data_IF_087078797081
#
_entry.id   IF_087078797081
#
_cell.length_a   1.000
_cell.length_b   1.000
_cell.length_c   1.000
_cell.angle_alpha   90.00
_cell.angle_beta   90.00
_cell.angle_gamma   90.00
#
_symmetry.space_group_name_H-M   'P 1'
#
loop_
_entity.id
_entity.type
_entity.pdbx_description
1 polymer ?
#
# COMPACT_ATOMS: atom_id res chain seq x y z
N UNK A 1 6.02 -10.64 19.79
CA UNK A 1 3.91 -10.43 19.89
C UNK A 1 4.12 -10.99 21.04
N UNK A 2 3.44 -10.20 22.00
CA UNK A 2 3.19 -11.20 23.51
C UNK A 2 1.79 -10.82 23.90
N UNK A 3 1.03 -9.54 23.15
CA UNK A 3 -0.31 -9.70 24.06
C UNK A 3 -1.43 -9.33 22.57
N UNK A 4 -1.96 -10.52 22.27
CA UNK A 4 -2.77 -10.48 21.31
C UNK A 4 -4.11 -11.84 21.38
N UNK A 5 -5.08 -11.62 20.52
CA UNK A 5 -6.38 -12.37 21.06
C UNK A 5 -6.08 -12.99 19.28
N UNK A 6 -7.05 -13.98 19.57
CA UNK A 6 -7.44 -15.12 18.68
C UNK A 6 -8.61 -15.73 18.53
N UNK A 7 -9.64 -14.79 17.59
CA UNK A 7 -11.42 -15.16 17.54
C UNK A 7 -11.21 -16.22 16.15
N UNK A 8 -12.29 -17.39 17.10
CA UNK A 8 -12.10 -18.74 15.83
C UNK A 8 -13.81 -19.05 15.82
N UNK A 9 -14.67 -19.96 15.31
CA UNK A 9 -15.57 -20.53 15.55
C UNK A 9 -14.98 -22.02 16.05
N UNK A 10 -15.90 -22.81 16.65
CA UNK A 10 -15.27 -24.36 17.70
C UNK A 10 -15.21 -24.77 16.46
N UNK A 11 -16.23 -25.02 15.31
CA UNK A 11 -15.42 -25.90 14.59
C UNK A 11 -14.17 -26.11 13.40
N UNK A 12 -13.43 -25.31 14.17
CA UNK A 12 -12.12 -24.47 14.02
C UNK A 12 -10.93 -24.40 14.35
N UNK A 13 -10.93 -25.18 15.17
CA UNK A 13 -10.10 -25.18 16.71
C UNK A 13 -8.91 -25.98 16.23
N UNK A 14 -9.24 -26.92 16.05
CA UNK A 14 -7.59 -27.59 15.14
C UNK A 14 -6.68 -27.40 13.94
N UNK A 15 -7.88 -26.68 13.39
CA UNK A 15 -7.13 -25.96 11.72
C UNK A 15 -6.18 -24.04 12.51
N UNK A 16 -6.83 -23.26 13.42
CA UNK A 16 -6.20 -22.14 13.72
C UNK A 16 -5.18 -22.63 14.96
N UNK A 17 -4.97 -23.97 15.60
CA UNK A 17 -4.00 -24.12 16.34
C UNK A 17 -3.09 -24.61 15.51
N UNK A 18 -2.85 -25.14 14.08
CA UNK A 18 -2.14 -25.54 13.00
C UNK A 18 -1.59 -24.48 12.90
N UNK A 19 -2.05 -23.47 12.25
CA UNK A 19 -1.64 -21.91 11.77
C UNK A 19 -0.85 -21.20 12.45
N UNK A 20 -1.38 -21.37 13.91
CA UNK A 20 -0.63 -20.53 15.42
C UNK A 20 0.76 -21.27 15.13
N UNK A 21 0.89 -22.70 15.54
CA UNK A 21 2.23 -23.55 15.23
C UNK A 21 3.14 -22.89 14.01
N UNK A 22 2.04 -23.17 12.80
CA UNK A 22 2.77 -22.72 11.83
C UNK A 22 3.39 -20.83 11.60
N UNK A 23 2.61 -20.17 12.19
CA UNK A 23 2.82 -18.95 12.19
C UNK A 23 4.11 -18.56 13.77
N UNK A 24 4.26 -19.15 14.16
CA UNK A 24 5.38 -19.69 15.43
C UNK A 24 6.35 -19.74 14.90
N UNK A 25 6.50 -21.05 13.56
CA UNK A 25 7.58 -21.54 13.44
C UNK A 25 8.14 -20.55 12.17
N UNK A 26 7.43 -19.80 11.49
CA UNK A 26 7.64 -19.16 10.34
C UNK A 26 8.50 -17.90 11.46
N UNK A 27 8.14 -17.28 12.33
CA UNK A 27 8.54 -16.10 13.02
C UNK A 27 10.19 -16.61 13.91
N UNK A 28 10.76 -17.86 13.61
CA UNK A 28 11.61 -17.93 14.15
C UNK A 28 12.66 -17.72 13.23
N UNK A 29 11.84 -17.42 11.63
CA UNK A 29 13.20 -17.39 10.76
C UNK A 29 13.23 -15.80 10.85
N UNK A 30 12.54 -15.17 11.45
CA UNK A 30 12.88 -13.26 11.49
C UNK A 30 13.44 -13.14 13.07
N UNK A 31 13.50 -13.91 13.64
CA UNK A 31 14.56 -13.95 15.55
C UNK A 31 13.17 -13.18 15.98
N UNK A 32 11.85 -13.66 15.62
CA UNK A 32 10.71 -13.24 16.14
C UNK A 32 10.44 -14.20 17.28
N UNK A 33 9.56 -13.83 18.51
CA UNK A 33 9.08 -14.13 19.20
C UNK A 33 7.51 -14.15 20.07
N UNK A 34 6.76 -15.48 18.94
CA UNK A 34 5.50 -15.08 19.26
C UNK A 34 4.89 -15.76 20.45
N UNK A 35 4.10 -15.46 21.32
CA UNK A 35 3.35 -16.09 22.17
C UNK A 35 2.08 -16.66 21.75
N UNK A 36 1.57 -17.29 22.60
CA UNK A 36 0.34 -18.19 22.28
C UNK A 36 -0.75 -16.79 22.90
N UNK A 37 -1.64 -17.05 21.68
CA UNK A 37 -2.92 -15.94 22.00
C UNK A 37 -3.80 -16.28 23.51
N UNK A 38 -4.59 -15.06 24.04
CA UNK A 38 -5.58 -15.65 24.23
C UNK A 38 -6.38 -16.19 22.96
N UNK A 39 -7.03 -17.12 23.34
CA UNK A 39 -8.15 -17.98 22.54
C UNK A 39 -9.46 -17.76 22.76
N UNK A 40 -10.47 -17.03 21.80
CA UNK A 40 -11.66 -16.43 21.89
C UNK A 40 -12.90 -17.49 21.01
N UNK A 41 -13.44 -18.43 21.46
CA UNK A 41 -13.90 -19.37 20.70
C UNK A 41 -15.27 -18.30 20.59
N UNK A 42 -15.79 -18.70 19.30
CA UNK A 42 -17.53 -18.69 18.81
C UNK A 42 -18.05 -19.64 18.46
N UNK A 43 -19.49 -19.29 18.38
CA UNK A 43 -20.51 -20.76 18.03
C UNK A 43 -20.06 -21.22 16.77
N UNK A 44 -20.28 -22.19 15.99
CA UNK A 44 -20.12 -22.19 14.53
C UNK A 44 -21.45 -21.57 13.53
N UNK A 45 -21.17 -20.96 12.67
CA UNK A 45 -21.83 -20.13 11.90
C UNK A 45 -22.29 -18.45 12.52
N UNK A 46 -21.39 -18.36 13.69
CA UNK A 46 -21.59 -17.23 13.71
C UNK A 46 -22.25 -16.03 13.06
N UNK A 47 -22.66 -15.22 12.90
CA UNK A 47 -23.37 -13.76 12.30
C UNK A 47 -21.97 -12.97 12.17
N UNK A 48 -22.02 -12.22 11.83
CA UNK A 48 -21.19 -11.00 11.94
C UNK A 48 -21.38 -9.95 12.71
N UNK A 49 -22.59 -10.02 13.37
CA UNK A 49 -22.83 -8.83 14.69
C UNK A 49 -22.23 -10.08 15.70
N UNK A 50 -22.36 -11.20 16.03
CA UNK A 50 -21.80 -12.32 16.93
C UNK A 50 -20.51 -11.80 17.07
N UNK A 51 -19.60 -11.96 15.67
CA UNK A 51 -18.19 -11.66 16.19
C UNK A 51 -17.57 -10.55 16.61
N UNK A 52 -18.41 -9.11 15.70
CA UNK A 52 -18.38 -8.09 16.63
C UNK A 52 -18.44 -7.99 18.01
N UNK A 53 -19.81 -7.97 18.00
CA UNK A 53 -20.27 -8.16 19.79
C UNK A 53 -18.87 -8.90 20.09
N UNK A 54 -18.50 -10.41 20.01
CA UNK A 54 -17.25 -10.47 20.46
C UNK A 54 -16.17 -10.04 20.80
N UNK A 55 -15.96 -9.40 19.38
CA UNK A 55 -14.22 -8.17 19.75
C UNK A 55 -15.01 -7.48 20.27
N UNK A 56 -15.54 -6.75 20.72
CA UNK A 56 -16.14 -5.36 21.62
C UNK A 56 -15.84 -5.83 22.87
N UNK A 57 -16.33 -7.14 23.87
CA UNK A 57 -16.41 -7.76 24.36
C UNK A 57 -14.62 -7.61 25.29
N UNK A 58 -13.87 -8.27 23.82
CA UNK A 58 -12.59 -7.88 24.38
C UNK A 58 -11.56 -7.07 24.47
N UNK A 59 -11.83 -6.38 23.26
CA UNK A 59 -10.80 -5.05 22.86
C UNK A 59 -11.62 -3.83 23.40
N UNK A 60 -12.47 -3.77 24.29
CA UNK A 60 -13.22 -2.21 24.20
C UNK A 60 -13.48 -2.21 25.49
N UNK A 61 -14.71 -3.13 25.94
CA UNK A 61 -15.21 -3.05 26.69
C UNK A 61 -13.99 -4.15 28.07
N UNK A 62 -12.86 -4.87 27.50
CA UNK A 62 -12.19 -5.85 28.59
C UNK A 62 -11.24 -4.59 28.52
N UNK A 63 -10.21 -5.24 30.11
CA UNK A 63 -9.83 -4.06 30.42
C UNK A 63 -7.80 -4.83 30.07
N UNK A 64 -7.87 -5.58 29.04
CA UNK A 64 -6.70 -6.24 28.62
C UNK A 64 -6.46 -5.02 26.92
N UNK A 65 -4.73 -4.67 27.10
CA UNK A 65 -4.53 -3.79 26.11
C UNK A 65 -3.94 -4.92 25.28
N UNK A 66 -4.60 -5.91 24.01
CA UNK A 66 -4.71 -6.39 23.35
C UNK A 66 -3.43 -5.58 22.03
N UNK A 67 -2.39 -5.94 21.74
CA UNK A 67 -1.85 -5.01 20.69
C UNK A 67 -2.28 -5.32 19.11
N UNK A 68 -2.68 -6.16 18.90
CA UNK A 68 -3.74 -6.62 17.69
C UNK A 68 -4.92 -8.21 17.96
N UNK A 69 -5.48 -8.25 17.29
CA UNK A 69 -6.29 -8.82 17.19
C UNK A 69 -6.82 -10.35 15.86
N UNK A 70 -6.55 -11.39 15.94
CA UNK A 70 -6.69 -11.64 14.82
C UNK A 70 -8.17 -12.59 14.54
N UNK A 71 -8.92 -12.91 13.47
CA UNK A 71 -10.13 -13.77 13.23
C UNK A 71 -9.45 -14.30 12.06
N UNK A 72 -9.78 -15.64 12.66
CA UNK A 72 -9.61 -16.95 11.65
C UNK A 72 -11.32 -17.38 11.19
N UNK A 73 -10.99 -16.89 10.19
CA UNK A 73 -12.36 -17.50 9.06
C UNK A 73 -12.22 -19.00 8.09
N UNK A 74 -13.24 -19.45 8.90
CA UNK A 74 -13.16 -21.24 7.97
C UNK A 74 -14.15 -21.12 6.81
N UNK A 75 -15.08 -21.28 6.57
CA UNK A 75 -15.87 -21.00 5.29
C UNK A 75 -16.40 -19.60 5.41
N UNK A 76 -17.03 -19.14 6.36
CA UNK A 76 -17.45 -17.72 6.57
C UNK A 76 -16.62 -16.51 5.94
N UNK A 77 -16.31 -16.23 4.99
CA UNK A 77 -15.34 -15.55 4.65
C UNK A 77 -15.74 -13.84 4.01
N UNK A 78 -17.56 -14.43 3.93
CA UNK A 78 -18.17 -12.86 3.80
C UNK A 78 -18.53 -12.47 4.58
N UNK A 79 -18.20 -12.20 6.39
CA UNK A 79 -18.06 -11.67 6.74
C UNK A 79 -16.83 -10.73 7.00
N UNK A 80 -16.13 -11.16 6.56
CA UNK A 80 -14.33 -10.19 6.07
C UNK A 80 -14.61 -8.64 6.12
N UNK A 81 -15.91 -8.10 5.63
CA UNK A 81 -16.56 -6.37 5.32
C UNK A 81 -16.72 -5.93 6.39
N UNK A 82 -17.28 -6.59 7.08
CA UNK A 82 -17.75 -5.89 8.15
C UNK A 82 -16.88 -5.79 9.60
N UNK A 83 -15.93 -6.73 9.60
CA UNK A 83 -15.08 -7.00 10.73
C UNK A 83 -13.87 -6.31 10.06
N UNK A 84 -13.82 -6.21 8.62
CA UNK A 84 -12.50 -4.63 8.28
C UNK A 84 -13.00 -3.65 8.34
N UNK A 85 -14.70 -3.33 8.53
CA UNK A 85 -15.29 -1.78 8.75
C UNK A 85 -14.83 -1.57 10.17
N UNK A 86 -15.54 -2.47 10.93
CA UNK A 86 -14.94 -2.23 12.31
C UNK A 86 -14.06 -2.45 13.14
N UNK A 87 -12.69 -2.60 12.66
CA UNK A 87 -11.50 -2.76 13.09
C UNK A 87 -10.82 -1.32 12.76
N UNK A 88 -11.38 -0.68 11.33
CA UNK A 88 -10.40 0.22 10.69
C UNK A 88 -11.22 1.31 10.85
N UNK A 89 -12.83 1.78 10.79
CA UNK A 89 -13.73 2.69 11.21
C UNK A 89 -14.38 3.21 12.14
N UNK A 90 -14.90 1.92 12.96
CA UNK A 90 -15.17 2.41 14.32
C UNK A 90 -14.75 2.22 15.74
N UNK A 91 -13.82 1.30 15.78
CA UNK A 91 -13.18 1.06 17.32
C UNK A 91 -12.03 0.89 16.85
N UNK A 92 -10.88 1.10 16.02
CA UNK A 92 -9.70 1.71 15.97
C UNK A 92 -8.35 0.66 16.13
N UNK A 93 -8.95 -0.71 16.12
CA UNK A 93 -7.64 -1.63 16.62
C UNK A 93 -7.18 -2.31 15.30
N UNK A 94 -5.85 -2.29 15.49
CA UNK A 94 -4.92 -3.86 14.44
C UNK A 94 -6.02 -4.83 14.53
N UNK A 95 -5.86 -5.25 12.92
CA UNK A 95 -6.72 -6.28 13.20
C UNK A 95 -5.91 -7.09 11.98
N UNK A 96 -5.90 -8.56 11.84
CA UNK A 96 -5.24 -9.85 10.37
C UNK A 96 -6.59 -10.80 10.36
N UNK A 97 -7.07 -10.59 9.63
CA UNK A 97 -8.17 -11.54 8.89
C UNK A 97 -7.60 -12.46 8.31
N UNK A 98 -7.13 -13.71 8.57
CA UNK A 98 -6.63 -15.21 8.04
C UNK A 98 -8.06 -16.26 7.67
N UNK A 99 -8.16 -16.43 5.98
CA UNK A 99 -8.97 -17.31 5.67
C UNK A 99 -8.05 -18.68 5.94
N UNK A 100 -9.41 -19.93 6.32
CA UNK A 100 -8.88 -20.95 6.50
C UNK A 100 -8.29 -21.72 5.14
N UNK A 101 -8.76 -21.19 4.14
CA UNK A 101 -8.21 -22.01 2.59
C UNK A 101 -7.38 -21.20 2.03
N UNK A 102 -6.31 -19.88 2.65
CA UNK A 102 -5.48 -19.32 2.54
C UNK A 102 -3.84 -20.38 3.17
N UNK A 103 -4.22 -20.40 4.52
CA UNK A 103 -3.53 -21.65 5.24
C UNK A 103 -3.28 -23.18 5.29
N UNK A 104 -4.59 -23.53 4.96
CA UNK A 104 -4.52 -25.29 5.06
C UNK A 104 -4.13 -25.80 3.51
N UNK A 105 -3.04 -25.01 2.96
CA UNK A 105 -2.07 -25.75 1.46
C UNK A 105 -0.90 -25.89 1.85
N UNK A 106 -0.13 -26.69 1.17
CA UNK A 106 0.80 -26.69 0.79
C UNK A 106 1.48 -25.46 0.36
N UNK A 107 2.69 -25.06 1.67
CA UNK A 107 2.96 -24.01 1.71
C UNK A 107 2.60 -22.88 2.79
N UNK A 108 2.06 -23.46 3.11
CA UNK A 108 1.41 -23.01 4.71
C UNK A 108 2.33 -21.88 5.40
N UNK A 109 3.66 -22.58 5.61
CA UNK A 109 4.78 -21.65 6.15
C UNK A 109 5.19 -20.27 5.27
N UNK A 110 4.93 -20.17 4.28
CA UNK A 110 5.34 -19.30 3.41
C UNK A 110 4.29 -18.17 3.42
N UNK A 111 3.07 -18.51 3.53
CA UNK A 111 1.76 -17.76 3.39
C UNK A 111 2.14 -17.49 4.98
N UNK A 112 2.24 -17.93 6.14
CA UNK A 112 2.28 -17.95 7.56
C UNK A 112 3.72 -16.75 7.86
N UNK A 113 4.76 -16.66 6.59
CA UNK A 113 5.71 -15.79 6.45
C UNK A 113 5.41 -14.12 6.38
N UNK A 114 4.23 -14.10 5.47
CA UNK A 114 3.80 -13.34 4.45
C UNK A 114 2.65 -12.84 6.04
N UNK A 115 1.94 -13.28 6.54
CA UNK A 115 1.12 -12.57 7.17
C UNK A 115 1.78 -12.29 8.63
N UNK A 116 2.97 -12.73 9.26
CA UNK A 116 3.79 -12.25 10.04
C UNK A 116 4.42 -10.45 9.40
N UNK A 117 4.45 -10.52 8.21
CA UNK A 117 5.55 -9.21 7.61
C UNK A 117 4.06 -8.30 7.54
N UNK A 118 3.01 -8.68 7.02
CA UNK A 118 2.03 -8.07 7.21
C UNK A 118 1.36 -7.45 8.92
N UNK A 119 0.84 -8.40 9.52
CA UNK A 119 1.49 -7.93 11.38
C UNK A 119 2.31 -6.78 11.76
N UNK A 120 3.67 -7.31 11.20
CA UNK A 120 4.71 -6.58 11.49
C UNK A 120 4.56 -5.01 11.19
N UNK A 121 4.31 -4.94 9.88
CA UNK A 121 4.10 -3.50 9.21
C UNK A 121 2.74 -2.64 9.95
N UNK A 122 1.76 -3.36 10.31
CA UNK A 122 0.57 -2.96 10.73
C UNK A 122 0.47 -2.59 12.18
N UNK A 123 2.02 -2.91 13.09
CA UNK A 123 2.60 -3.03 14.29
C UNK A 123 3.20 -1.93 14.42
N UNK A 124 3.45 -1.07 13.10
CA UNK A 124 4.64 -0.32 12.86
C UNK A 124 6.22 -0.30 12.89
N UNK A 125 6.41 -1.79 12.43
CA UNK A 125 7.76 -2.42 12.03
C UNK A 125 8.08 -2.40 11.00
N UNK A 126 9.36 -2.08 10.93
CA UNK A 126 10.25 -1.84 9.19
C UNK A 126 10.96 -3.34 8.77
N UNK A 127 9.84 -3.47 7.81
CA UNK A 127 10.85 -5.08 7.28
C UNK A 127 11.62 -4.60 6.55
N UNK A 128 11.38 -3.94 5.53
CA UNK A 128 12.80 -2.96 4.64
C UNK A 128 12.90 -1.57 4.47
N UNK A 129 13.91 -1.29 4.32
CA UNK A 129 14.26 0.12 3.85
C UNK A 129 14.92 0.73 2.48
N UNK A 130 14.62 1.74 2.16
CA UNK A 130 15.03 2.15 0.84
C UNK A 130 16.22 2.46 0.99
N UNK A 131 17.29 2.64 0.32
CA UNK A 131 18.69 3.40 0.42
C UNK A 131 18.80 3.78 -0.24
N UNK A 132 18.59 5.38 0.09
CA UNK A 132 18.33 6.52 -0.70
C UNK A 132 19.60 7.65 -1.05
N UNK A 133 20.07 8.09 -1.61
CA UNK A 133 21.44 9.16 -2.12
C UNK A 133 21.68 9.92 -0.76
N UNK A 134 22.19 10.75 -0.40
CA UNK A 134 22.85 11.46 0.38
C UNK A 134 21.74 12.78 0.38
N UNK A 135 22.20 12.78 -1.00
CA UNK A 135 21.79 13.77 -1.83
C UNK A 135 20.12 14.45 -2.12
N UNK A 136 19.26 13.13 -2.07
CA UNK A 136 17.51 12.65 -1.41
C UNK A 136 17.74 12.99 -0.68
N UNK A 137 18.20 12.43 0.48
CA UNK A 137 17.87 12.51 1.76
C UNK A 137 18.06 14.08 2.06
N UNK A 138 18.51 14.92 2.07
CA UNK A 138 18.73 16.38 1.96
C UNK A 138 17.78 17.12 1.49
N UNK A 139 16.71 16.54 0.61
CA UNK A 139 15.76 16.80 0.15
C UNK A 139 14.61 17.11 0.89
N UNK A 140 14.26 16.12 1.89
CA UNK A 140 13.55 15.60 2.87
C UNK A 140 12.23 15.29 2.26
N UNK A 141 11.82 14.43 1.26
CA UNK A 141 10.97 14.20 0.18
C UNK A 141 9.67 13.39 1.34
N UNK A 142 8.31 13.80 1.25
CA UNK A 142 7.33 13.00 1.59
C UNK A 142 6.97 12.82 0.37
N UNK A 143 6.82 11.19 0.20
CA UNK A 143 6.09 11.03 -1.27
C UNK A 143 4.41 10.89 -0.97
N UNK A 144 3.60 10.89 -1.64
CA UNK A 144 2.74 10.90 -1.90
C UNK A 144 1.93 9.79 -2.74
N UNK A 145 1.07 8.92 -2.68
CA UNK A 145 0.34 8.27 -3.43
C UNK A 145 -1.27 8.31 -3.81
N UNK A 146 -1.87 8.75 -5.07
CA UNK A 146 -3.12 9.09 -4.77
C UNK A 146 -3.46 7.91 -6.05
N UNK A 147 -5.12 7.31 -5.66
CA UNK A 147 -5.32 6.28 -6.18
C UNK A 147 -7.03 6.29 -5.92
N UNK A 148 -7.91 6.00 -7.41
CA UNK A 148 -9.33 5.81 -7.34
C UNK A 148 -10.07 4.86 -8.08
N UNK A 149 -10.49 3.91 -7.59
CA UNK A 149 -10.79 2.97 -7.49
C UNK A 149 -12.36 2.60 -7.49
N UNK A 150 -12.98 2.12 -9.01
CA UNK A 150 -14.57 2.31 -9.15
C UNK A 150 -15.01 1.19 -8.91
N UNK A 151 -16.32 0.86 -9.24
CA UNK A 151 -17.48 0.15 -8.72
C UNK A 151 -19.02 0.89 -9.70
N UNK A 152 -19.62 -0.50 -9.97
CA UNK A 152 -20.81 0.00 -10.58
C UNK A 152 -21.71 1.04 -9.50
N UNK A 153 -20.82 1.79 -8.51
CA UNK A 153 -22.19 2.87 -7.66
C UNK A 153 -21.60 3.53 -7.43
N UNK A 154 -19.60 3.39 -7.02
CA UNK A 154 -18.96 4.54 -6.52
C UNK A 154 -18.10 4.38 -7.01
N UNK A 155 -16.80 5.44 -6.51
CA UNK A 155 -15.42 5.68 -6.58
C UNK A 155 -14.96 5.79 -5.21
N UNK A 156 -13.80 4.73 -4.45
CA UNK A 156 -13.45 4.94 -3.59
C UNK A 156 -11.98 5.80 -3.83
N UNK A 157 -11.80 6.35 -2.97
CA UNK A 157 -9.99 7.23 -3.36
C UNK A 157 -9.41 6.59 -2.30
N UNK A 158 -7.90 7.11 -1.93
CA UNK A 158 -7.30 6.89 -0.95
C UNK A 158 -5.55 7.37 -1.71
N UNK A 159 -5.72 7.97 0.11
CA UNK A 159 -4.33 9.43 -0.28
C UNK A 159 -3.57 8.31 1.09
N UNK A 160 -2.01 8.42 0.09
CA UNK A 160 -1.07 8.26 1.52
C UNK A 160 0.12 8.37 1.59
N UNK A 161 0.32 9.45 2.34
CA UNK A 161 1.25 9.96 2.27
C UNK A 161 2.52 9.20 3.16
N UNK A 162 3.89 9.80 3.09
CA UNK A 162 5.16 9.37 3.76
C UNK A 162 5.35 10.08 5.14
N UNK A 163 5.44 9.27 6.41
CA UNK A 163 5.86 10.56 7.30
C UNK A 163 7.16 10.41 7.87
N UNK A 164 7.75 9.11 7.57
CA UNK A 164 8.99 9.32 7.58
C UNK A 164 10.39 9.11 6.68
N UNK A 165 11.53 9.09 7.58
CA UNK A 165 12.95 9.47 6.36
C UNK A 165 12.96 7.87 5.59
N UNK A 166 12.27 6.76 6.56
CA UNK A 166 12.17 5.07 5.58
C UNK A 166 11.48 4.81 4.45
N UNK A 167 11.04 6.32 4.33
CA UNK A 167 8.72 5.82 3.07
C UNK A 167 8.30 4.42 3.83
N UNK A 168 8.32 4.26 5.27
CA UNK A 168 7.82 3.03 5.25
C UNK A 168 6.44 3.32 6.25
N UNK A 169 6.44 4.39 6.52
CA UNK A 169 5.27 4.75 7.64
C UNK A 169 4.34 6.30 6.96
N UNK A 170 2.81 5.83 6.92
CA UNK A 170 2.07 6.29 6.04
C UNK A 170 1.16 7.18 7.20
N UNK A 171 0.57 8.34 6.75
CA UNK A 171 -0.64 9.04 6.97
C UNK A 171 -1.88 8.90 5.61
N UNK A 172 -2.43 8.23 5.96
CA UNK A 172 -3.83 7.18 5.24
C UNK A 172 -5.12 8.30 5.39
N UNK A 173 -5.67 8.75 4.18
CA UNK A 173 -7.18 9.52 4.30
C UNK A 173 -7.90 8.73 2.78
N UNK A 174 -9.03 7.82 3.26
CA UNK A 174 -9.80 7.73 2.15
C UNK A 174 -11.35 8.33 2.25
N UNK A 175 -11.54 8.25 1.18
CA UNK A 175 -12.93 8.75 0.52
C UNK A 175 -14.09 8.34 0.06
N UNK A 176 -15.13 8.57 -0.19
CA UNK A 176 -16.44 8.05 -1.30
C UNK A 176 -16.64 8.45 -1.67
N UNK A 177 -16.94 9.09 -3.04
CA UNK A 177 -17.39 9.34 -3.99
C UNK A 177 -18.42 9.06 -4.98
N UNK A 178 -20.01 9.02 -4.22
CA UNK A 178 -20.82 8.94 -5.45
C UNK A 178 -20.92 9.08 -6.99
N UNK A 179 -21.48 8.45 -7.70
CA UNK A 179 -21.25 9.02 -9.12
C UNK A 179 -21.32 10.74 -9.31
N UNK A 180 -22.64 10.98 -8.81
CA UNK A 180 -23.30 12.63 -8.93
C UNK A 180 -21.82 13.33 -8.88
N UNK A 181 -20.81 13.32 -7.56
CA UNK A 181 -19.82 14.30 -7.14
C UNK A 181 -18.62 14.02 -7.67
N UNK A 182 -18.79 13.56 -9.04
CA UNK A 182 -16.82 14.27 -9.88
C UNK A 182 -15.98 14.83 -9.20
N UNK A 183 -16.50 16.30 -9.35
CA UNK A 183 -15.64 17.71 -9.51
C UNK A 183 -15.34 16.90 -7.84
N UNK A 184 -15.61 16.44 -6.86
CA UNK A 184 -15.38 16.91 -5.57
C UNK A 184 -14.15 16.33 -4.89
N UNK A 185 -13.56 15.52 -5.91
CA UNK A 185 -11.80 14.61 -6.01
C UNK A 185 -10.75 15.87 -5.94
N UNK A 186 -11.09 16.78 -6.89
CA UNK A 186 -9.77 17.66 -6.59
C UNK A 186 -9.31 18.82 -5.14
N UNK A 187 -10.85 18.56 -4.37
CA UNK A 187 -10.73 19.31 -3.34
C UNK A 187 -10.06 18.20 -1.91
N UNK A 188 -10.44 17.37 -2.51
CA UNK A 188 -10.21 16.28 -1.65
C UNK A 188 -8.01 16.23 -0.96
N UNK A 189 -7.72 16.19 -2.51
CA UNK A 189 -6.29 16.05 -2.21
C UNK A 189 -5.30 16.90 -2.26
N UNK A 190 -5.79 18.46 -2.42
CA UNK A 190 -4.74 19.54 -1.53
C UNK A 190 -5.35 19.44 0.19
N UNK A 191 -6.93 19.38 0.53
CA UNK A 191 -7.40 19.28 2.06
C UNK A 191 -6.25 18.44 2.63
N UNK A 192 -5.84 16.84 1.97
CA UNK A 192 -5.49 16.10 2.30
C UNK A 192 -3.80 16.38 2.45
N UNK A 193 -3.00 16.87 1.39
CA UNK A 193 -1.37 17.21 1.57
C UNK A 193 -1.52 18.26 2.41
N UNK A 194 -2.60 19.12 3.05
CA UNK A 194 -2.05 19.98 4.35
C UNK A 194 -2.21 19.20 5.60
N UNK A 195 -3.26 18.25 5.63
CA UNK A 195 -3.44 17.15 6.63
C UNK A 195 -2.00 16.15 6.76
N UNK A 196 -1.35 15.96 5.67
CA UNK A 196 0.22 15.32 5.66
C UNK A 196 1.24 15.63 6.38
N UNK A 197 1.18 17.80 5.57
CA UNK A 197 2.73 18.06 6.65
C UNK A 197 1.87 17.96 7.84
N UNK A 198 1.10 17.98 8.38
CA UNK A 198 0.84 18.55 9.45
C UNK A 198 1.29 16.63 10.36
N UNK A 199 0.74 15.67 10.00
CA UNK A 199 1.82 14.70 10.35
C UNK A 199 2.75 14.27 10.27
N UNK A 200 3.35 14.54 8.64
CA UNK A 200 5.12 15.01 8.85
C UNK A 200 5.58 15.47 9.58
N UNK A 201 5.11 16.74 10.48
CA UNK A 201 5.76 18.00 11.01
C UNK A 201 5.92 17.23 12.45
N UNK A 202 4.47 16.92 13.02
CA UNK A 202 4.63 16.09 14.37
C UNK A 202 5.49 15.38 14.53
N UNK A 203 5.75 14.47 13.54
CA UNK A 203 6.87 12.88 13.40
C UNK A 203 8.05 13.24 13.59
N UNK A 204 7.99 14.62 12.34
CA UNK A 204 9.91 14.85 12.20
C UNK A 204 10.11 16.26 12.95
N UNK A 205 9.37 16.68 13.57
CA UNK A 205 9.44 17.94 14.08
C UNK A 205 9.90 19.37 13.03
N UNK A 206 9.62 19.16 11.37
CA UNK A 206 10.21 20.02 10.18
C UNK A 206 9.20 19.67 9.37
N UNK A 207 8.65 20.73 8.70
CA UNK A 207 7.95 19.89 7.63
C UNK A 207 8.45 19.47 6.46
N UNK A 208 8.11 18.86 5.36
CA UNK A 208 9.13 18.31 4.20
C UNK A 208 9.34 19.67 3.35
N UNK A 209 9.84 19.02 3.01
CA UNK A 209 11.31 20.54 1.80
C UNK A 209 10.81 20.50 0.43
N UNK A 210 10.05 18.68 0.23
CA UNK A 210 9.84 18.96 -1.33
C UNK A 210 8.81 17.44 -1.05
N UNK A 211 7.75 18.08 -1.91
CA UNK A 211 6.77 16.60 -2.21
C UNK A 211 7.03 16.05 -3.28
N UNK A 212 6.59 14.77 -3.30
CA UNK A 212 6.61 13.64 -4.92
C UNK A 212 5.22 13.25 -4.78
N UNK A 213 4.38 13.83 -5.63
CA UNK A 213 3.13 13.27 -5.77
C UNK A 213 2.84 12.10 -7.35
N UNK A 214 2.59 11.19 -6.66
CA UNK A 214 2.20 9.93 -7.84
C UNK A 214 1.02 9.67 -8.06
N UNK A 215 0.27 10.20 -9.04
CA UNK A 215 -1.31 9.96 -9.35
C UNK A 215 -1.69 9.34 -10.42
N UNK A 216 -2.31 7.76 -9.74
CA UNK A 216 -2.48 6.68 -10.95
C UNK A 216 -5.29 6.99 -10.81
N UNK A 217 -4.58 6.61 -12.32
CA UNK A 217 -6.30 6.69 -12.79
C UNK A 217 -6.75 8.02 -13.20
N UNK A 218 -5.99 9.04 -13.51
CA UNK A 218 -6.36 10.31 -14.71
C UNK A 218 -4.68 9.73 -15.50
N UNK A 219 -5.28 10.55 -16.68
CA UNK A 219 -4.37 10.45 -18.10
C UNK A 219 -4.56 12.15 -18.44
N UNK A 220 -3.48 12.09 -18.93
CA UNK A 220 -2.97 13.70 -19.78
C UNK A 220 -3.74 14.42 -20.66
N UNK A 221 -5.26 13.43 -20.88
CA UNK A 221 -6.54 14.20 -22.00
C UNK A 221 -7.35 14.47 -20.81
N UNK A 222 -6.84 14.43 -19.38
CA UNK A 222 -8.39 14.88 -18.40
C UNK A 222 -7.14 16.07 -18.16
N UNK A 223 -6.80 17.27 -19.22
CA UNK A 223 -6.02 18.71 -18.88
C UNK A 223 -6.78 19.79 -18.17
N UNK A 224 -8.35 19.73 -18.12
CA UNK A 224 -8.57 20.77 -17.30
C UNK A 224 -8.90 19.93 -15.96
N UNK A 225 -9.11 18.99 -15.42
CA UNK A 225 -8.86 18.21 -14.47
C UNK A 225 -7.28 18.32 -13.49
N UNK A 226 -6.55 17.88 -14.70
CA UNK A 226 -4.62 18.10 -13.57
C UNK A 226 -4.93 19.50 -13.33
N UNK A 227 -4.56 20.71 -14.64
CA UNK A 227 -4.50 22.30 -14.16
C UNK A 227 -5.38 22.19 -12.76
N UNK A 228 -6.43 22.31 -12.82
CA UNK A 228 -7.23 22.47 -11.35
C UNK A 228 -6.32 21.82 -10.02
N UNK A 229 -6.27 20.69 -10.04
CA UNK A 229 -5.49 19.97 -8.83
C UNK A 229 -4.22 20.11 -8.79
N UNK A 230 -3.99 20.44 -9.97
CA UNK A 230 -1.97 21.16 -9.72
C UNK A 230 -2.12 22.62 -9.11
N UNK A 231 -2.81 23.64 -9.59
CA UNK A 231 -2.89 24.96 -8.92
C UNK A 231 -3.02 24.98 -7.83
N UNK A 232 -4.24 24.26 -6.96
CA UNK A 232 -4.56 23.66 -5.83
C UNK A 232 -3.26 23.27 -5.15
N UNK A 233 -2.58 22.41 -5.29
CA UNK A 233 -1.62 21.82 -4.48
C UNK A 233 -0.52 22.76 -4.43
N UNK A 234 -0.72 23.65 -5.75
CA UNK A 234 0.82 24.56 -5.78
C UNK A 234 0.14 25.88 -4.62
N UNK A 235 -0.82 26.49 -4.81
CA UNK A 235 -1.13 26.96 -3.36
C UNK A 235 -0.75 26.75 -2.19
N UNK A 236 -1.19 25.65 -1.86
CA UNK A 236 -1.07 25.15 -0.39
C UNK A 236 1.12 24.95 -0.16
N UNK A 237 1.27 24.45 -1.75
CA UNK A 237 2.92 24.36 -1.23
C UNK A 237 3.56 25.92 -1.16
N UNK A 238 3.33 26.81 -1.84
CA UNK A 238 3.51 28.30 -2.20
C UNK A 238 3.64 28.61 -0.33
N UNK A 239 2.52 28.57 -0.01
CA UNK A 239 2.51 28.91 1.31
C UNK A 239 3.17 28.45 2.74
N UNK A 240 3.86 27.23 2.23
CA UNK A 240 4.84 26.46 2.94
C UNK A 240 6.38 26.63 2.20
N UNK A 241 6.54 27.48 1.34
CA UNK A 241 7.90 27.00 0.82
C UNK A 241 8.30 25.79 0.26
N UNK A 242 7.37 24.70 -0.02
CA UNK A 242 7.69 23.13 -0.70
C UNK A 242 7.52 23.30 -2.17
N UNK A 243 8.62 22.40 -2.39
CA UNK A 243 8.70 21.93 -4.03
C UNK A 243 7.58 21.25 -4.05
N UNK A 244 7.36 20.91 -5.51
CA UNK A 244 6.74 19.54 -5.47
C UNK A 244 7.04 19.02 -7.45
N UNK A 245 6.44 17.58 -7.60
CA UNK A 245 6.39 16.98 -8.68
C UNK A 245 5.15 16.54 -8.42
N UNK A 246 4.32 16.80 -9.92
CA UNK A 246 3.18 16.11 -9.91
C UNK A 246 3.53 14.98 -10.95
N UNK A 247 3.29 13.59 -11.18
CA UNK A 247 3.76 12.50 -11.68
C UNK A 247 2.74 11.58 -11.79
N UNK A 248 1.90 11.56 -12.79
CA UNK A 248 0.88 10.43 -13.94
C UNK A 248 1.57 9.37 -13.67
N UNK A 249 0.92 8.19 -12.92
CA UNK A 249 1.61 6.46 -12.90
C UNK A 249 0.33 5.86 -13.90
N UNK A 250 0.94 5.17 -15.11
CA UNK A 250 0.19 4.20 -15.99
C UNK A 250 0.94 3.05 -16.16
N UNK A 251 -0.04 2.16 -15.47
CA UNK A 251 0.67 0.55 -15.49
C UNK A 251 -0.34 -0.34 -16.76
N UNK A 252 -0.88 0.43 -17.40
CA UNK A 252 -1.69 -0.15 -18.39
C UNK A 252 -0.71 0.24 -19.99
N UNK A 253 0.66 0.39 -20.22
CA UNK A 253 1.22 0.36 -21.24
C UNK A 253 1.04 -1.16 -22.28
N UNK A 254 1.27 -0.33 -23.75
CA UNK A 254 0.85 -1.45 -24.42
C UNK A 254 2.55 -1.63 -25.02
N UNK A 255 3.40 -1.14 -24.28
CA UNK A 255 5.33 -1.25 -25.03
C UNK A 255 5.31 -2.26 -24.26
N UNK A 256 6.07 -3.48 -24.79
CA UNK A 256 7.33 -4.40 -24.45
C UNK A 256 8.61 -4.58 -24.49
N UNK A 257 9.31 -4.22 -23.71
CA UNK A 257 10.73 -4.35 -24.03
C UNK A 257 11.52 -5.48 -23.33
N UNK A 258 12.35 -6.39 -24.68
CA UNK A 258 13.10 -7.45 -24.35
C UNK A 258 14.48 -6.98 -24.85
N UNK A 259 15.29 -7.47 -23.94
CA UNK A 259 16.70 -8.07 -24.01
C UNK A 259 16.93 -8.60 -25.14
N UNK A 260 18.06 -8.59 -25.94
CA UNK A 260 18.06 -10.06 -27.31
C UNK A 260 19.30 -10.03 -26.48
N UNK A 261 19.73 -11.52 -26.72
CA UNK A 261 20.86 -12.77 -26.29
C UNK A 261 21.53 -13.21 -28.06
N UNK A 262 22.76 -13.42 -28.33
CA UNK A 262 22.88 -14.53 -28.89
C UNK A 262 23.29 -16.04 -27.91
N UNK A 263 22.85 -16.71 -28.75
CA UNK A 263 22.66 -18.06 -28.56
C UNK A 263 24.80 -18.60 -28.52
N UNK A 264 25.24 -18.84 -27.44
CA UNK A 264 26.36 -19.06 -27.62
C UNK A 264 26.94 -20.70 -27.58
N UNK A 265 25.79 -21.65 -28.01
CA UNK A 265 26.45 -22.74 -28.15
C UNK A 265 25.67 -22.86 -29.97
N UNK A 266 24.44 -21.87 -30.64
CA UNK A 266 24.30 -22.28 -31.93
C UNK A 266 24.24 -20.93 -32.42
N UNK A 267 25.78 -20.63 -33.51
CA UNK A 267 26.08 -19.32 -33.73
C UNK A 267 24.90 -18.61 -34.85
N UNK A 268 24.62 -17.94 -34.73
CA UNK A 268 23.47 -17.16 -35.38
C UNK A 268 21.82 -17.19 -35.09
N UNK A 269 21.90 -18.19 -33.88
CA UNK A 269 20.46 -17.93 -33.04
C UNK A 269 20.14 -17.25 -32.56
N UNK A 270 19.34 -16.40 -32.15
CA UNK A 270 19.34 -15.16 -31.22
C UNK A 270 17.55 -15.56 -30.34
N UNK A 271 17.87 -15.53 -29.57
CA UNK A 271 16.59 -15.54 -28.23
C UNK A 271 15.87 -14.01 -27.73
N UNK A 272 15.18 -13.73 -27.29
CA UNK A 272 14.44 -12.28 -26.64
C UNK A 272 14.31 -13.11 -24.85
N UNK A 273 14.68 -12.19 -24.11
CA UNK A 273 14.25 -12.24 -22.67
C UNK A 273 13.21 -10.77 -22.15
N UNK A 274 13.02 -11.42 -21.04
CA UNK A 274 12.15 -9.98 -20.38
C UNK A 274 13.56 -9.41 -19.80
N UNK A 275 13.46 -8.19 -19.76
CA UNK A 275 14.21 -7.36 -19.45
C UNK A 275 14.76 -7.77 -17.58
N UNK A 276 15.86 -7.35 -17.28
CA UNK A 276 16.22 -7.35 -15.90
C UNK A 276 15.40 -6.79 -14.92
N UNK A 277 15.53 -6.89 -13.82
CA UNK A 277 14.62 -5.48 -12.87
C UNK A 277 15.48 -4.28 -12.96
N UNK A 278 15.09 -3.16 -12.91
CA UNK A 278 15.56 -2.07 -12.82
C UNK A 278 16.00 -1.69 -14.32
N UNK A 279 15.30 -2.13 -15.43
CA UNK A 279 15.14 -1.40 -16.88
C UNK A 279 14.67 0.28 -16.54
N UNK A 280 15.63 0.61 -17.12
CA UNK A 280 14.85 2.21 -17.18
C UNK A 280 14.72 2.66 -18.71
N UNK A 281 13.76 3.15 -19.28
CA UNK A 281 13.39 3.87 -20.90
C UNK A 281 13.47 5.37 -20.64
N UNK A 282 14.42 6.37 -21.05
CA UNK A 282 14.64 7.71 -20.73
C UNK A 282 14.01 8.62 -22.28
N UNK A 283 14.44 7.89 -23.64
CA UNK A 283 14.32 7.98 -24.73
C UNK A 283 13.51 7.13 -25.62
N UNK A 284 13.80 7.76 -27.21
CA UNK A 284 12.82 6.46 -28.27
C UNK A 284 11.79 6.23 -28.27
N UNK A 285 11.09 6.26 -27.10
CA UNK A 285 9.62 5.24 -27.18
C UNK A 285 9.26 6.73 -26.34
N UNK A 286 9.53 7.45 -25.32
CA UNK A 286 8.84 8.16 -24.67
C UNK A 286 8.66 9.70 -25.56
N UNK A 287 7.61 10.66 -24.76
CA UNK A 287 7.09 11.42 -25.00
C UNK A 287 8.38 12.94 -25.63
N UNK A 288 8.66 13.19 -26.42
CA UNK A 288 9.24 14.41 -26.57
C UNK A 288 9.24 15.64 -25.78
N UNK A 289 7.71 15.53 -25.87
CA UNK A 289 7.25 17.06 -25.01
C UNK A 289 7.52 17.11 -23.66
N UNK A 290 7.32 16.19 -23.41
CA UNK A 290 7.14 16.01 -21.76
C UNK A 290 8.48 15.32 -21.04
N UNK A 291 8.76 15.08 -19.63
CA UNK A 291 9.37 14.16 -18.80
C UNK A 291 8.76 12.85 -18.45
N UNK A 292 9.24 12.26 -19.76
CA UNK A 292 8.35 10.62 -19.49
C UNK A 292 9.09 9.75 -19.47
N UNK A 293 9.42 8.74 -18.08
CA UNK A 293 10.41 7.36 -18.39
C UNK A 293 9.52 6.11 -17.96
N UNK A 294 10.15 5.26 -18.84
CA UNK A 294 9.51 3.96 -18.35
C UNK A 294 10.36 2.91 -17.17
N UNK A 295 9.68 2.31 -16.36
CA UNK A 295 10.47 1.60 -15.59
C UNK A 295 10.05 -0.28 -15.50
N UNK A 296 10.64 -1.03 -15.35
CA UNK A 296 10.58 -2.55 -15.34
C UNK A 296 10.93 -2.93 -13.87
N UNK A 297 10.66 -2.83 -13.24
CA UNK A 297 10.95 -2.65 -11.75
C UNK A 297 11.07 -4.47 -10.99
N UNK A 298 10.22 -5.24 -11.93
CA UNK A 298 10.26 -6.38 -11.65
C UNK A 298 10.47 -7.25 -12.39
N UNK A 299 11.44 -8.40 -12.09
CA UNK A 299 12.16 -9.75 -12.83
C UNK A 299 10.68 -10.34 -13.30
N UNK A 300 10.14 -11.04 -14.28
CA UNK A 300 9.04 -11.51 -15.17
C UNK A 300 10.08 -12.86 -15.24
N UNK A 301 9.65 -13.91 -14.84
CA UNK A 301 9.87 -15.23 -15.32
C UNK A 301 9.04 -16.27 -16.38
N UNK A 302 7.80 -15.92 -16.42
CA UNK A 302 6.86 -15.98 -16.99
C UNK A 302 5.69 -14.97 -17.51
N UNK A 303 5.89 -15.09 -18.83
CA UNK A 303 4.84 -14.29 -19.69
C UNK A 303 5.75 -13.21 -19.86
N UNK A 304 5.37 -12.08 -20.91
CA UNK A 304 6.24 -10.54 -21.02
C UNK A 304 6.15 -9.96 -20.10
N UNK A 305 6.95 -9.30 -19.61
CA UNK A 305 6.85 -8.21 -18.59
C UNK A 305 6.36 -7.03 -19.15
N UNK A 306 5.53 -6.02 -18.50
CA UNK A 306 4.43 -5.17 -18.38
C UNK A 306 5.22 -3.58 -17.85
N UNK A 307 6.16 -2.87 -18.47
CA UNK A 307 6.97 -1.83 -17.89
C UNK A 307 5.52 -0.82 -17.29
N UNK A 308 5.57 0.10 -16.20
CA UNK A 308 5.41 1.39 -16.00
C UNK A 308 5.29 2.31 -16.43
N UNK A 309 4.77 3.28 -17.12
CA UNK A 309 5.13 4.43 -17.30
C UNK A 309 4.72 5.88 -16.03
N UNK A 310 5.68 6.47 -16.10
CA UNK A 310 5.70 7.83 -15.20
C UNK A 310 5.54 9.20 -16.03
N UNK A 311 4.83 9.69 -15.48
CA UNK A 311 4.58 11.64 -16.98
C UNK A 311 4.55 12.04 -15.97
N UNK A 312 5.56 13.18 -16.15
CA UNK A 312 6.34 14.26 -14.98
C UNK A 312 5.02 15.40 -15.33
N UNK A 313 3.69 15.78 -14.81
CA UNK A 313 2.83 16.44 -15.10
C UNK A 313 3.50 18.11 -15.14
N UNK A 314 4.15 17.73 -14.03
CA UNK A 314 3.89 19.06 -13.51
C UNK A 314 5.63 19.50 -12.32
N UNK A 315 6.41 20.38 -12.16
CA UNK A 315 7.70 19.79 -10.96
C UNK A 315 8.44 21.39 -11.58
N UNK A 316 8.96 21.85 -10.07
CA UNK A 316 9.08 22.68 -9.71
C UNK A 316 10.98 22.50 -8.76
N UNK A 317 11.27 21.54 -8.29
CA UNK A 317 12.16 20.83 -8.01
C UNK A 317 13.80 20.92 -8.96
N UNK A 318 14.77 21.52 -8.82
CA UNK A 318 15.82 21.94 -9.59
C UNK A 318 16.98 20.52 -10.11
N UNK A 319 16.31 19.14 -9.73
CA UNK A 319 17.09 17.97 -10.08
C UNK A 319 15.80 16.64 -10.83
N UNK A 320 15.13 16.98 -11.64
CA UNK A 320 14.17 15.69 -12.26
C UNK A 320 14.96 14.51 -12.45
N UNK A 321 16.11 14.63 -12.52
CA UNK A 321 17.02 13.39 -13.19
C UNK A 321 16.98 12.20 -11.66
N UNK A 322 16.90 12.98 -10.68
CA UNK A 322 16.85 11.68 -9.43
C UNK A 322 15.33 10.68 -9.43
N UNK A 323 14.17 11.70 -9.80
CA UNK A 323 13.04 10.62 -9.76
C UNK A 323 13.03 9.40 -10.31
N UNK A 324 13.37 9.02 -11.55
CA UNK A 324 13.31 7.37 -11.79
C UNK A 324 14.02 6.73 -10.88
N UNK A 325 15.30 6.79 -10.43
CA UNK A 325 15.76 6.22 -9.31
C UNK A 325 14.56 6.03 -7.80
N UNK A 326 14.58 7.00 -7.26
CA UNK A 326 14.46 7.48 -6.29
C UNK A 326 12.29 6.52 -6.61
N UNK A 327 11.78 7.00 -7.68
CA UNK A 327 11.00 6.03 -8.01
C UNK A 327 11.19 4.59 -7.92
N UNK A 328 11.70 4.06 -8.45
CA UNK A 328 12.31 2.70 -8.43
C UNK A 328 12.86 2.23 -6.83
N UNK A 329 13.54 2.92 -5.97
CA UNK A 329 13.72 2.79 -4.83
C UNK A 329 12.24 2.52 -4.05
N UNK A 330 11.56 3.31 -4.21
CA UNK A 330 10.42 2.82 -3.18
C UNK A 330 9.19 1.92 -4.10
N UNK A 331 9.70 0.90 -5.08
CA UNK A 331 9.25 -0.26 -5.79
C UNK A 331 9.47 -1.50 -4.87
N UNK A 332 10.62 -1.28 -3.63
CA UNK A 332 10.98 -2.15 -2.89
C UNK A 332 10.99 -2.61 -2.02
N UNK A 333 9.99 -1.81 -0.90
CA UNK A 333 9.76 -1.40 0.11
C UNK A 333 8.16 -1.31 0.52
N UNK A 334 7.65 -1.47 -0.54
CA UNK A 334 5.95 -2.31 -0.05
C UNK A 334 5.68 -3.38 0.77
N UNK A 335 5.37 -3.11 2.23
CA UNK A 335 5.64 -3.93 2.97
C UNK A 335 4.56 -5.53 2.71
N UNK A 336 3.70 -5.27 2.21
CA UNK A 336 2.69 -6.48 1.92
C UNK A 336 3.25 -7.33 0.85
N UNK A 337 4.22 -7.39 0.57
CA UNK A 337 5.44 -8.24 -0.36
C UNK A 337 6.56 -7.92 -0.38
N UNK A 338 7.40 -9.09 -0.19
CA UNK A 338 8.20 -9.45 -0.08
C UNK A 338 9.22 -9.31 -1.56
N UNK A 339 9.03 -9.32 -2.09
CA UNK A 339 9.45 -8.88 -3.80
C UNK A 339 9.37 -7.29 -4.11
N UNK A 340 9.55 -6.79 -5.25
CA UNK A 340 9.36 -5.62 -5.78
C UNK A 340 8.34 -5.83 -6.48
N UNK A 341 7.31 -4.36 -6.23
CA UNK A 341 6.22 -4.27 -7.00
C UNK A 341 6.38 -3.14 -7.86
N UNK A 342 5.30 -3.38 -8.97
CA UNK A 342 5.55 -2.67 -10.08
C UNK A 342 5.60 -1.20 -10.31
N UNK A 343 4.85 -0.39 -8.78
CA UNK A 343 4.42 0.84 -8.94
C UNK A 343 5.00 1.18 -7.16
N UNK A 344 5.32 2.78 -6.73
CA UNK A 344 5.90 3.07 -5.64
C UNK A 344 5.23 2.38 -4.60
N UNK A 345 5.39 2.16 -3.57
CA UNK A 345 4.85 1.67 -2.63
C UNK A 345 3.75 2.37 -1.90
N UNK A 346 3.54 3.78 -2.13
CA UNK A 346 2.52 5.01 -1.60
C UNK A 346 1.28 4.53 -2.76
N UNK A 347 1.68 4.71 -4.23
CA UNK A 347 0.76 4.00 -4.93
C UNK A 347 0.10 2.35 -4.88
N UNK A 348 1.01 1.87 -4.52
CA UNK A 348 0.64 0.35 -4.35
C UNK A 348 -0.68 0.22 -2.69
N UNK A 349 -0.35 1.02 -1.84
CA UNK A 349 -0.68 0.89 -0.56
C UNK A 349 -1.88 2.08 -0.45
N UNK A 350 -1.99 3.06 -1.37
CA UNK A 350 -3.12 3.57 -2.00
C UNK A 350 -4.21 2.81 -2.89
N UNK A 351 -3.99 1.84 -3.87
CA UNK A 351 -4.37 0.91 -4.52
C UNK A 351 -5.35 0.35 -3.78
N UNK A 352 -4.63 -0.48 -2.87
CA UNK A 352 -4.80 -1.35 -1.46
C UNK A 352 -6.48 -0.90 -1.07
N UNK A 353 -6.43 0.69 -0.21
CA UNK A 353 -7.02 0.96 0.62
C UNK A 353 -8.68 1.70 -0.42
N UNK A 354 -7.89 2.19 -1.63
CA UNK A 354 -9.22 2.57 -2.41
C UNK A 354 -10.01 1.25 -2.85
N UNK A 355 -9.15 -0.05 -3.62
CA UNK A 355 -9.61 -0.31 -3.66
C UNK A 355 -10.85 -1.46 -2.36
N UNK A 356 -10.47 -1.38 -1.30
CA UNK A 356 -11.43 -1.76 -0.11
C UNK A 356 -12.39 -0.82 0.30
N UNK A 357 -12.16 0.55 0.04
CA UNK A 357 -13.18 1.87 0.27
C UNK A 357 -14.48 1.43 -0.68
N UNK A 358 -14.50 1.49 -2.19
CA UNK A 358 -15.27 1.30 -3.27
C UNK A 358 -15.56 -0.25 -3.02
N UNK A 359 -15.16 -0.88 -2.57
CA UNK A 359 -15.49 -2.71 -2.46
C UNK A 359 -16.55 -2.45 -1.12
N UNK A 360 -15.76 -2.18 -0.18
CA UNK A 360 -16.87 -2.43 1.11
C UNK A 360 -17.45 -1.24 1.97
N UNK A 361 -17.56 -0.29 1.31
CA UNK A 361 -17.92 0.84 1.54
C UNK A 361 -16.95 1.06 2.96
N UNK A 362 -15.76 1.15 3.03
CA UNK A 362 -15.40 1.71 4.21
C UNK A 362 -15.84 3.46 4.43
N UNK A 363 -16.17 3.52 5.98
CA UNK A 363 -16.49 5.26 6.57
C UNK A 363 -15.14 5.40 6.64
N UNK A 364 -14.72 6.63 7.28
CA UNK A 364 -13.40 7.03 7.78
C UNK A 364 -12.60 6.50 8.57
N UNK A 365 -11.40 6.31 7.98
CA UNK A 365 -10.74 5.40 9.34
C UNK A 365 -10.54 6.16 10.89
N UNK A 366 -10.93 5.45 11.73
CA UNK A 366 -10.22 6.06 13.11
C UNK A 366 -9.18 6.78 13.29
N UNK A 367 -8.98 7.39 13.80
CA UNK A 367 -8.10 8.72 14.11
C UNK A 367 -6.55 7.74 14.29
N UNK A 368 -6.52 6.28 15.41
CA UNK A 368 -6.03 6.45 15.66
C UNK A 368 -5.31 5.44 14.79
N UNK A 369 -6.57 4.76 13.67
CA UNK A 369 -5.31 4.61 12.77
C UNK A 369 -5.30 5.32 10.85
N UNK A 370 -4.86 6.69 11.22
CA UNK A 370 -4.94 7.20 9.97
C UNK A 370 -3.70 7.45 10.15
N UNK A 371 -2.57 7.20 11.13
CA UNK A 371 -1.31 6.66 11.02
C UNK A 371 -0.89 5.54 10.65
N UNK A 372 0.15 4.95 9.89
CA UNK A 372 0.60 3.91 9.86
C UNK A 372 -0.14 2.88 8.81
N UNK A 373 0.09 1.48 8.89
CA UNK A 373 -0.52 0.61 7.68
C UNK A 373 -1.83 -0.63 8.52
N UNK A 374 -2.54 -0.01 8.91
CA UNK A 374 -3.64 -1.12 9.65
C UNK A 374 -4.72 -1.88 8.56
N UNK A 375 -5.06 -1.17 7.28
CA UNK A 375 -5.25 -1.62 6.01
C UNK A 375 -4.58 -3.15 5.91
N UNK A 376 -3.81 -3.41 5.65
CA UNK A 376 -2.70 -4.74 4.99
C UNK A 376 -3.41 -5.35 4.82
#
# INVERSE_FOLDING_TARGET
>A
MSNWICFYEESNYDDVYDFYLNLSKASDAYNLKILEPEWVKLKNKSSAKDWIKKADEFLYEGQNDYSFAIFYLGKNDYIYPQLKKHSLCNNGYISQVVKARSVNKKGALSVCSKILLQINAKLGGISYKAVVDKDVEKLKIMAIGVDSSHTSKRTGVAMIATINDSYTDFYNKEDIIEEENKSQLQFCVSSFIEEAIQAYKNKNKEIPKSIIIYRQGVSLQQKTFLKEEIKQIEEVCKTKNILFYYILVNTKTTFKFFEKYEDEENEGEEYYCNPESGLLILDGVTNRNYFEFYIQPQYVTEGSATPTCFHVAYGNLNNPEMIPKFTFDLCHIYSNWQGTVRIPNVIKAAEKLSKMTAKYKLGELNEELKEGQAYL
#
